data_IF_008078449427
#
_entry.id   IF_008078449427
#
_cell.length_a   1.000
_cell.length_b   1.000
_cell.length_c   1.000
_cell.angle_alpha   90.00
_cell.angle_beta   90.00
_cell.angle_gamma   90.00
#
_symmetry.space_group_name_H-M   'P 1'
#
loop_
_entity.id
_entity.type
_entity.pdbx_description
1 polymer ?
#
# COMPACT_ATOMS: atom_id res chain seq x y z
N UNK A 1 -5.25 -8.06 2.22
CA UNK A 1 -5.32 -7.48 1.29
C UNK A 1 -6.56 -6.99 2.06
N UNK A 2 -6.49 -5.59 1.63
CA UNK A 2 -8.04 -4.81 2.27
C UNK A 2 -8.72 -4.13 0.92
N UNK A 3 -10.09 -3.81 0.70
CA UNK A 3 -10.61 -3.07 0.04
C UNK A 3 -10.63 -1.94 0.36
N UNK A 4 -10.21 -0.90 0.03
CA UNK A 4 -9.97 0.66 0.49
C UNK A 4 -10.74 1.19 0.35
N UNK A 5 -11.55 2.40 0.61
CA UNK A 5 -12.46 3.01 0.16
C UNK A 5 -11.91 4.66 0.38
N UNK A 6 -12.80 5.77 -0.02
CA UNK A 6 -12.46 6.92 0.46
C UNK A 6 -13.58 6.96 1.41
N UNK A 7 -12.63 7.88 2.14
CA UNK A 7 -12.81 8.31 4.24
C UNK A 7 -12.27 6.90 5.02
N UNK A 8 -11.65 5.83 4.36
CA UNK A 8 -11.21 4.73 5.25
C UNK A 8 -9.37 5.17 5.25
N UNK A 9 -9.42 4.87 6.78
CA UNK A 9 -7.99 4.84 7.65
C UNK A 9 -7.23 3.65 7.36
N UNK A 10 -6.47 3.47 6.85
CA UNK A 10 -5.40 2.10 6.74
C UNK A 10 -3.80 2.34 8.40
N UNK A 11 -3.71 1.46 8.86
CA UNK A 11 -2.25 2.08 9.29
C UNK A 11 -1.80 0.74 9.06
N UNK A 12 -0.37 1.17 8.74
CA UNK A 12 0.49 -0.18 8.40
C UNK A 12 1.45 -0.64 9.73
N UNK A 13 1.44 -1.59 10.03
CA UNK A 13 2.51 -1.76 11.51
C UNK A 13 4.33 -1.68 10.84
N UNK A 14 5.06 -1.19 11.90
CA UNK A 14 6.59 -0.98 11.75
C UNK A 14 7.03 -2.22 11.04
N UNK A 15 7.64 -2.00 9.79
CA UNK A 15 8.38 -3.15 9.51
C UNK A 15 7.25 -4.46 8.44
N UNK A 16 6.36 -3.46 8.37
CA UNK A 16 5.68 -5.09 7.76
C UNK A 16 5.66 -4.50 6.12
N UNK A 17 5.87 -5.47 5.31
CA UNK A 17 5.48 -5.29 4.17
C UNK A 17 4.55 -5.55 3.22
N UNK A 18 4.18 -4.47 2.36
CA UNK A 18 3.22 -4.00 2.04
C UNK A 18 3.40 -3.26 1.15
N UNK A 19 2.20 -3.26 -0.20
CA UNK A 19 1.99 -2.51 -1.39
C UNK A 19 0.32 -2.10 -1.17
N UNK A 20 -0.08 -0.83 -2.00
CA UNK A 20 -0.92 -0.10 -2.04
C UNK A 20 -1.18 0.26 -3.58
N UNK A 21 -2.56 0.49 -4.00
CA UNK A 21 -2.65 0.99 -5.19
C UNK A 21 -4.18 1.07 -5.78
N UNK A 22 -4.32 1.43 -6.91
CA UNK A 22 -5.80 1.67 -7.44
C UNK A 22 -5.82 0.04 -7.89
N UNK A 23 -7.19 -0.19 -8.23
CA UNK A 23 -7.51 -1.77 -9.21
C UNK A 23 -7.20 -1.09 -10.49
N UNK A 24 -7.62 -2.18 -11.10
CA UNK A 24 -7.19 -2.28 -12.50
C UNK A 24 -8.44 -1.50 -13.27
N UNK A 25 -9.73 -0.80 -12.61
CA UNK A 25 -11.03 -0.76 -13.73
C UNK A 25 -10.90 1.21 -12.61
N UNK A 26 -10.44 1.12 -11.48
CA UNK A 26 -10.69 2.51 -10.91
C UNK A 26 -9.58 3.35 -10.16
N UNK A 27 -9.16 4.41 -10.52
CA UNK A 27 -8.23 5.68 -10.12
C UNK A 27 -8.21 5.63 -8.28
N UNK A 28 -7.15 5.52 -8.18
CA UNK A 28 -7.33 5.78 -6.22
C UNK A 28 -5.99 7.01 -6.12
N UNK A 29 -6.32 7.24 -5.18
CA UNK A 29 -5.60 8.72 -4.68
C UNK A 29 -5.94 8.92 -3.15
N UNK A 30 -4.49 8.36 -1.86
CA UNK A 30 -4.83 8.82 -0.74
C UNK A 30 -3.41 10.02 -0.39
N UNK A 31 -3.83 10.20 1.09
CA UNK A 31 -2.67 10.90 1.46
C UNK A 31 -1.52 9.47 2.47
N UNK A 32 -0.65 9.81 2.06
CA UNK A 32 0.65 8.93 2.92
C UNK A 32 0.96 9.85 4.01
N UNK A 33 0.89 8.98 5.25
CA UNK A 33 1.70 10.23 6.36
C UNK A 33 2.77 8.52 6.52
N UNK A 34 3.97 9.40 6.78
CA UNK A 34 5.16 8.12 7.13
C UNK A 34 5.61 9.15 8.45
N UNK A 35 5.28 8.57 9.32
CA UNK A 35 6.09 9.06 10.90
C UNK A 35 7.71 8.06 10.57
N UNK A 36 8.52 8.88 10.45
CA UNK A 36 10.09 8.75 10.64
C UNK A 36 10.82 9.01 12.25
N UNK A 37 11.36 8.15 12.77
CA UNK A 37 12.35 8.29 13.73
C UNK A 37 13.18 9.44 13.97
N UNK A 38 14.05 10.03 15.13
CA UNK A 38 14.35 11.05 14.90
C UNK A 38 15.96 11.22 14.51
N UNK A 39 16.67 9.94 14.33
CA UNK A 39 17.71 9.93 14.01
C UNK A 39 17.74 9.18 12.53
N UNK A 40 16.48 8.69 11.89
CA UNK A 40 16.24 8.51 10.70
C UNK A 40 16.94 9.64 9.86
N UNK A 41 17.41 9.78 8.78
CA UNK A 41 18.05 10.65 7.85
C UNK A 41 16.87 10.58 6.30
N UNK A 42 16.39 8.95 6.17
CA UNK A 42 16.02 8.70 5.00
C UNK A 42 14.03 9.24 5.11
N UNK A 43 13.67 8.72 4.28
CA UNK A 43 11.91 8.77 4.33
C UNK A 43 11.44 7.91 4.77
N UNK A 44 11.67 6.81 5.38
CA UNK A 44 11.09 6.21 6.61
C UNK A 44 10.66 5.26 5.45
N UNK A 45 11.29 4.65 4.29
CA UNK A 45 10.53 3.64 3.30
C UNK A 45 11.79 2.73 2.92
N UNK A 46 12.27 1.55 3.06
CA UNK A 46 12.85 0.74 2.53
C UNK A 46 11.98 0.00 1.42
N UNK A 47 12.56 0.29 0.16
CA UNK A 47 11.79 -0.12 -1.00
C UNK A 47 12.66 -2.13 -1.55
N UNK A 48 11.58 -2.42 -2.09
CA UNK A 48 11.45 -3.99 -2.09
C UNK A 48 11.63 -4.03 -3.87
N UNK A 49 11.22 -5.42 -3.95
CA UNK A 49 10.88 -5.51 -5.53
C UNK A 49 9.63 -5.08 -5.70
N UNK A 50 9.67 -4.86 -7.05
CA UNK A 50 8.00 -4.41 -7.61
C UNK A 50 7.17 -5.53 -7.72
N UNK A 51 6.06 -5.41 -6.91
CA UNK A 51 5.09 -6.30 -7.39
C UNK A 51 4.16 -6.47 -8.71
N UNK A 52 4.56 -8.03 -9.06
CA UNK A 52 4.46 -8.30 -10.01
C UNK A 52 2.73 -8.60 -10.83
N UNK A 53 3.01 -8.59 -12.10
CA UNK A 53 1.71 -8.26 -12.69
C UNK A 53 0.85 -10.04 -12.02
N UNK A 54 1.08 -10.85 -11.65
CA UNK A 54 0.41 -11.90 -11.05
C UNK A 54 0.05 -11.46 -10.04
N UNK A 55 1.45 -10.90 -8.71
CA UNK A 55 0.84 -10.62 -7.54
C UNK A 55 -0.57 -9.55 -7.51
N UNK A 56 -0.33 -8.62 -8.31
CA UNK A 56 -1.55 -7.71 -8.50
C UNK A 56 -2.75 -8.12 -8.80
N UNK A 57 -2.67 -8.99 -10.23
CA UNK A 57 -4.28 -9.72 -10.68
C UNK A 57 -4.52 -10.53 -9.13
N UNK A 58 -3.60 -11.48 -8.79
CA UNK A 58 -4.54 -11.97 -7.68
C UNK A 58 -5.15 -11.09 -6.64
N UNK A 59 -4.56 -10.18 -6.06
CA UNK A 59 -5.35 -9.11 -5.13
C UNK A 59 -6.28 -8.29 -5.62
N UNK A 60 -6.24 -8.01 -6.97
CA UNK A 60 -7.63 -7.57 -7.63
C UNK A 60 -8.50 -8.81 -7.46
N UNK A 61 -8.20 -9.87 -7.79
CA UNK A 61 -9.58 -11.12 -7.65
C UNK A 61 -9.67 -11.34 -6.55
N UNK A 62 -8.90 -11.31 -5.31
CA UNK A 62 -9.00 -11.33 -3.84
C UNK A 62 -10.15 -10.31 -2.97
N UNK A 63 -10.50 -8.97 -3.85
CA UNK A 63 -10.77 -7.67 -3.13
C UNK A 63 -12.13 -7.55 -3.96
N UNK A 64 -12.73 -8.58 -4.77
CA UNK A 64 -13.55 -8.74 -5.46
C UNK A 64 -14.94 -9.14 -4.93
N UNK A 65 -14.42 -10.42 -4.13
CA UNK A 65 -15.31 -11.00 -2.93
C UNK A 65 -15.88 -10.47 -1.76
#
# INVERSE_FOLDING_TARGET
MLRVTAGNTVTCSPNEEHWHGATDTTLMAHIALVVVGGDDTGDGTTWLETVTDQQYTAAVTATRT
#
